data_IF_782142474554
#
_entry.id   IF_782142474554
#
_cell.length_a   1.000
_cell.length_b   1.000
_cell.length_c   1.000
_cell.angle_alpha   90.00
_cell.angle_beta   90.00
_cell.angle_gamma   90.00
#
_symmetry.space_group_name_H-M   'P 1'
#
loop_
_entity.id
_entity.type
_entity.pdbx_description
1 polymer ?
#
# COMPACT_ATOMS: atom_id res chain seq x y z
N UNK A 1 -16.25 1.07 -40.23
CA UNK A 1 -16.88 2.69 -39.24
C UNK A 1 -17.32 1.99 -38.10
N UNK A 2 -16.45 2.28 -37.24
CA UNK A 2 -16.73 2.04 -35.96
C UNK A 2 -16.30 3.61 -35.04
N UNK A 3 -17.54 4.69 -34.56
CA UNK A 3 -17.07 5.40 -34.00
C UNK A 3 -16.37 5.54 -32.51
N UNK A 4 -15.15 5.56 -31.90
CA UNK A 4 -15.08 6.30 -30.86
C UNK A 4 -15.72 6.89 -29.90
N UNK A 5 -16.29 7.13 -29.22
CA UNK A 5 -17.11 7.72 -28.07
C UNK A 5 -16.03 7.70 -27.02
N UNK A 6 -15.57 9.26 -26.77
CA UNK A 6 -14.90 9.86 -25.47
C UNK A 6 -15.57 9.97 -24.44
N UNK A 7 -15.60 9.42 -23.43
CA UNK A 7 -16.15 10.06 -22.20
C UNK A 7 -15.09 10.66 -21.08
N UNK A 8 -16.16 11.86 -21.12
CA UNK A 8 -15.18 12.65 -20.49
C UNK A 8 -15.71 12.71 -19.18
N UNK A 9 -14.54 12.87 -18.07
CA UNK A 9 -14.98 12.87 -16.50
C UNK A 9 -14.78 14.30 -16.28
N UNK A 10 -15.98 14.22 -15.14
CA UNK A 10 -16.17 15.37 -14.24
C UNK A 10 -15.64 15.44 -13.13
N UNK A 11 -14.95 16.30 -13.06
CA UNK A 11 -14.45 16.36 -11.61
C UNK A 11 -15.18 17.69 -10.88
N UNK A 12 -15.66 16.96 -9.54
CA UNK A 12 -16.77 17.41 -8.76
C UNK A 12 -15.56 18.31 -7.55
N UNK A 13 -15.43 19.65 -7.35
CA UNK A 13 -14.68 19.76 -5.99
C UNK A 13 -15.49 20.03 -5.23
N UNK A 14 -15.19 19.43 -3.90
CA UNK A 14 -16.30 19.54 -2.65
C UNK A 14 -15.10 20.82 -1.71
N UNK A 15 -16.43 21.76 -1.21
CA UNK A 15 -15.37 22.52 -0.71
C UNK A 15 -15.66 22.16 0.59
N UNK A 16 -14.56 22.38 1.53
CA UNK A 16 -14.48 22.20 2.92
C UNK A 16 -14.94 22.96 3.98
N UNK A 17 -15.77 22.89 4.99
CA UNK A 17 -16.32 23.64 6.01
C UNK A 17 -15.48 22.75 7.33
N UNK A 18 -15.05 24.10 7.97
CA UNK A 18 -14.85 23.98 9.50
C UNK A 18 -15.83 24.86 9.91
N UNK A 19 -16.27 24.81 11.55
CA UNK A 19 -15.58 24.26 12.35
C UNK A 19 -16.60 23.39 13.58
N UNK A 20 -15.69 23.03 14.58
CA UNK A 20 -16.16 24.23 15.83
C UNK A 20 -15.32 22.99 17.17
N UNK A 21 -14.61 24.13 18.12
CA UNK A 21 -13.51 24.10 19.21
C UNK A 21 -14.74 23.71 20.43
N UNK A 22 -14.78 22.71 21.30
CA UNK A 22 -15.37 22.65 22.56
C UNK A 22 -14.25 22.28 23.56
N UNK A 23 -13.85 22.73 24.68
CA UNK A 23 -13.06 23.31 25.31
C UNK A 23 -13.41 22.07 27.20
N UNK A 24 -12.09 21.97 27.41
CA UNK A 24 -12.61 22.33 29.37
C UNK A 24 -12.15 20.75 29.88
N UNK A 25 -11.91 20.69 30.98
CA UNK A 25 -11.68 19.28 31.70
C UNK A 25 -10.02 18.93 32.31
N UNK A 26 -9.23 19.66 32.60
CA UNK A 26 -8.87 19.90 34.53
C UNK A 26 -8.76 18.23 35.10
N UNK A 27 -7.55 17.80 35.94
CA UNK A 27 -7.47 17.75 36.76
C UNK A 27 -6.54 16.17 36.73
N UNK A 28 -5.36 15.94 37.96
CA UNK A 28 -5.02 15.16 37.87
C UNK A 28 -3.57 15.02 38.45
N UNK A 29 -2.76 15.52 39.37
CA UNK A 29 -1.62 15.61 39.36
C UNK A 29 -1.20 14.11 40.40
N UNK A 30 -0.56 13.32 39.64
CA UNK A 30 0.02 11.93 40.91
C UNK A 30 1.16 11.63 40.80
N UNK A 31 1.97 12.37 41.74
CA UNK A 31 3.17 12.05 42.12
C UNK A 31 3.43 10.40 42.32
N UNK A 32 4.40 9.57 41.51
CA UNK A 32 4.55 7.87 41.81
C UNK A 32 5.89 7.83 41.46
N UNK A 33 6.50 8.06 43.19
CA UNK A 33 7.81 7.94 43.29
C UNK A 33 8.57 6.01 43.31
N UNK A 34 8.51 6.03 42.11
CA UNK A 34 9.57 4.18 41.95
C UNK A 34 10.77 4.53 40.90
N UNK A 35 11.85 4.27 41.55
CA UNK A 35 12.51 2.94 41.79
C UNK A 35 13.29 2.82 40.98
N UNK A 36 14.60 2.79 40.27
CA UNK A 36 15.35 2.86 39.02
C UNK A 36 15.25 1.06 38.27
N UNK A 37 15.10 1.54 37.01
CA UNK A 37 15.94 0.59 36.39
C UNK A 37 16.53 0.97 35.23
N UNK A 38 17.92 1.60 34.88
CA UNK A 38 18.66 2.40 34.21
C UNK A 38 18.66 1.39 33.18
N UNK A 39 17.61 1.03 31.98
CA UNK A 39 17.99 0.36 30.74
C UNK A 39 18.95 1.48 29.52
N UNK A 40 20.23 1.30 29.19
CA UNK A 40 20.93 2.02 28.53
C UNK A 40 20.69 1.16 27.19
N UNK A 41 19.19 1.73 26.45
CA UNK A 41 19.06 1.18 25.10
C UNK A 41 20.19 2.10 24.50
N UNK A 42 21.35 1.99 23.22
CA UNK A 42 21.99 2.59 22.34
C UNK A 42 20.66 3.39 21.58
N UNK A 43 20.88 4.03 22.30
CA UNK A 43 19.94 5.41 21.05
C UNK A 43 20.66 5.37 19.65
N UNK A 44 20.29 4.27 18.67
CA UNK A 44 20.29 4.14 17.19
C UNK A 44 19.39 5.31 16.67
N UNK A 45 20.22 6.73 16.27
CA UNK A 45 19.52 7.54 15.64
C UNK A 45 18.93 6.62 14.37
N UNK A 46 17.84 6.46 13.96
CA UNK A 46 17.24 6.12 12.65
C UNK A 46 17.70 6.54 11.36
N UNK A 47 18.88 6.56 10.53
CA UNK A 47 18.86 7.35 9.40
C UNK A 47 17.77 8.74 9.22
N UNK A 48 17.51 10.00 9.00
CA UNK A 48 16.48 11.00 9.22
C UNK A 48 17.29 10.82 7.17
N UNK A 49 15.94 9.98 6.63
CA UNK A 49 16.19 10.33 5.12
C UNK A 49 15.82 8.77 4.43
N UNK A 50 14.34 8.10 4.93
CA UNK A 50 13.81 7.65 4.17
C UNK A 50 13.33 8.00 2.54
N UNK A 51 14.73 8.34 1.68
CA UNK A 51 14.18 9.01 0.38
C UNK A 51 12.48 7.98 -0.07
N UNK A 52 11.48 8.69 -0.01
CA UNK A 52 10.48 8.49 -1.10
C UNK A 52 10.69 8.46 -1.95
N UNK A 53 10.27 7.22 -2.52
CA UNK A 53 10.38 7.21 -4.50
C UNK A 53 9.14 7.65 -5.15
N UNK A 54 8.91 8.67 -5.49
CA UNK A 54 7.50 9.11 -6.04
C UNK A 54 8.29 8.90 -7.60
N UNK A 55 9.24 8.25 -8.40
CA UNK A 55 8.87 8.03 -9.56
C UNK A 55 9.97 7.01 -9.53
N UNK A 56 9.43 6.42 -11.20
CA UNK A 56 10.05 5.24 -11.34
C UNK A 56 11.73 5.00 -11.79
N UNK A 57 11.99 6.73 -12.38
CA UNK A 57 13.60 7.26 -12.21
C UNK A 57 14.22 7.13 -10.93
N UNK A 58 13.86 7.40 -9.80
CA UNK A 58 13.96 7.18 -8.39
C UNK A 58 14.25 5.75 -7.77
N UNK A 59 13.44 5.06 -8.90
CA UNK A 59 13.46 3.46 -8.43
C UNK A 59 14.38 3.14 -8.59
N UNK A 60 14.50 3.02 -10.05
CA UNK A 60 15.56 2.50 -10.47
C UNK A 60 17.34 3.13 -10.00
N UNK A 61 17.08 4.13 -9.72
CA UNK A 61 18.27 4.71 -8.92
C UNK A 61 18.62 4.42 -7.57
N UNK A 62 17.76 3.66 -7.00
CA UNK A 62 17.46 2.76 -5.52
C UNK A 62 17.96 1.74 -6.03
N UNK A 63 17.89 0.94 -6.85
CA UNK A 63 18.32 -0.23 -7.53
C UNK A 63 17.16 -1.26 -6.76
N UNK A 64 15.92 -0.67 -6.59
CA UNK A 64 14.80 -1.18 -7.19
C UNK A 64 14.29 -1.66 -8.68
N UNK A 65 14.04 -3.10 -8.74
CA UNK A 65 13.22 -3.58 -10.36
C UNK A 65 12.60 -3.52 -10.50
N UNK A 66 11.09 -3.04 -9.23
CA UNK A 66 10.03 -2.96 -9.92
C UNK A 66 9.59 -1.44 -9.52
N UNK A 67 8.71 -0.87 -10.09
CA UNK A 67 7.90 0.28 -9.26
C UNK A 67 6.06 0.01 -9.23
N UNK A 68 5.94 0.44 -8.26
CA UNK A 68 4.63 0.34 -7.97
C UNK A 68 3.81 1.82 -7.89
N UNK A 69 3.06 2.44 -9.26
CA UNK A 69 2.76 3.91 -9.24
C UNK A 69 1.44 4.15 -8.94
N UNK A 70 0.63 3.09 -9.10
CA UNK A 70 -0.86 2.93 -8.19
C UNK A 70 -1.38 2.09 -7.70
N UNK A 71 -2.17 2.18 -6.60
CA UNK A 71 -2.53 0.75 -5.78
C UNK A 71 -4.32 1.33 -5.39
N UNK A 72 -5.05 1.02 -5.85
CA UNK A 72 -6.66 1.09 -5.59
C UNK A 72 -6.99 0.08 -5.53
N UNK A 73 -8.32 0.57 -4.60
CA UNK A 73 -9.51 -0.46 -4.10
C UNK A 73 -10.40 -0.21 -4.75
N UNK A 74 -11.97 -0.57 -5.19
CA UNK A 74 -12.74 -0.24 -6.11
C UNK A 74 -13.65 -0.49 -4.87
N UNK A 75 -14.87 0.26 -4.61
CA UNK A 75 -15.77 0.16 -3.56
C UNK A 75 -16.21 -1.79 -3.94
N UNK A 76 -17.45 -1.80 -2.67
CA UNK A 76 -17.55 -3.42 -2.80
C UNK A 76 -18.65 -3.43 -4.18
N UNK A 77 -19.01 -4.18 -4.77
CA UNK A 77 -19.46 -4.96 -5.75
C UNK A 77 -21.45 -4.96 -4.85
N UNK A 78 -22.44 -5.52 -5.66
CA UNK A 78 -23.57 -6.05 -4.74
C UNK A 78 -23.72 -7.05 -3.81
N UNK A 79 -22.40 -8.29 -4.40
CA UNK A 79 -22.47 -9.04 -3.50
C UNK A 79 -21.07 -8.95 -2.34
N UNK A 80 -20.42 -7.66 -2.49
CA UNK A 80 -19.55 -7.46 -1.29
C UNK A 80 -18.00 -7.55 -1.42
N UNK A 81 -17.81 -8.24 -2.93
CA UNK A 81 -16.49 -8.27 -3.85
C UNK A 81 -15.88 -6.91 -4.11
N UNK A 82 -14.93 -6.77 -3.58
CA UNK A 82 -14.03 -5.63 -3.49
C UNK A 82 -12.72 -5.98 -4.52
N UNK A 83 -12.54 -5.02 -5.93
CA UNK A 83 -11.54 -4.58 -6.16
C UNK A 83 -10.27 -4.08 -6.30
N UNK A 84 -9.28 -5.24 -6.68
CA UNK A 84 -7.66 -4.54 -6.67
C UNK A 84 -7.15 -3.86 -8.01
N UNK A 85 -6.65 -2.73 -8.25
CA UNK A 85 -6.10 -2.04 -8.97
C UNK A 85 -4.49 -1.76 -8.69
N UNK A 86 -4.05 -2.21 -9.95
CA UNK A 86 -2.47 -2.35 -9.69
C UNK A 86 -1.69 -1.91 -10.64
N UNK A 87 -0.57 -1.02 -10.61
CA UNK A 87 -0.61 -0.05 -11.99
C UNK A 87 1.35 -0.49 -11.30
N UNK A 88 2.32 -1.14 -12.19
CA UNK A 88 3.58 -1.96 -12.12
C UNK A 88 4.19 -1.53 -13.39
N UNK A 89 5.23 -1.20 -13.20
CA UNK A 89 6.18 -0.87 -14.16
C UNK A 89 7.86 -1.73 -13.54
N UNK A 90 8.25 -2.20 -14.57
CA UNK A 90 9.27 -2.66 -14.67
C UNK A 90 10.71 -1.65 -15.16
N UNK A 91 11.18 -1.06 -13.71
CA UNK A 91 12.18 0.00 -13.82
C UNK A 91 13.73 -1.02 -13.93
N UNK A 92 13.73 -2.21 -13.86
CA UNK A 92 14.91 -2.96 -14.00
C UNK A 92 15.43 -2.65 -16.03
N UNK A 93 16.78 -3.60 -16.13
CA UNK A 93 16.61 -3.39 -17.43
C UNK A 93 16.75 -5.21 -17.45
N UNK A 94 16.01 -5.99 -17.40
CA UNK A 94 16.26 -7.30 -17.34
C UNK A 94 14.43 -7.70 -17.49
N UNK A 95 13.85 -9.06 -18.28
CA UNK A 95 13.08 -8.89 -18.33
C UNK A 95 12.04 -9.74 -17.47
N UNK A 96 11.22 -9.41 -16.40
CA UNK A 96 10.46 -10.23 -15.22
C UNK A 96 9.23 -11.16 -15.65
N UNK A 97 9.30 -12.30 -15.48
CA UNK A 97 8.79 -13.35 -15.83
C UNK A 97 7.58 -13.45 -14.58
N UNK A 98 7.56 -12.98 -13.26
CA UNK A 98 6.76 -13.16 -12.40
C UNK A 98 7.54 -11.97 -11.29
N UNK A 99 6.26 -11.30 -10.87
CA UNK A 99 6.16 -10.41 -9.60
C UNK A 99 5.32 -11.12 -8.59
N UNK A 100 5.30 -11.51 -7.55
CA UNK A 100 5.04 -11.67 -6.27
C UNK A 100 4.67 -10.81 -5.14
N UNK A 101 3.24 -10.14 -5.19
CA UNK A 101 2.94 -9.07 -4.33
C UNK A 101 1.85 -9.79 -3.65
N UNK A 102 2.19 -9.22 -1.70
CA UNK A 102 1.26 -10.07 -0.75
C UNK A 102 0.89 -8.81 -0.28
N UNK A 103 -0.79 -8.75 -0.09
CA UNK A 103 -1.23 -7.63 0.30
C UNK A 103 -2.33 -8.36 1.61
N UNK A 104 -2.45 -7.42 2.40
CA UNK A 104 -3.06 -7.58 3.63
C UNK A 104 -4.13 -6.18 3.28
N UNK A 105 -5.26 -6.80 3.76
CA UNK A 105 -6.63 -5.81 3.63
C UNK A 105 -6.79 -5.39 5.21
N UNK A 106 -7.49 -3.89 5.40
CA UNK A 106 -7.47 -3.56 6.93
C UNK A 106 -8.75 -2.72 6.84
N UNK A 107 -9.86 -2.50 8.14
CA UNK A 107 -10.85 -1.86 8.08
C UNK A 107 -10.30 -0.46 8.36
N UNK A 108 -11.58 0.26 8.31
CA UNK A 108 -10.88 1.64 9.09
C UNK A 108 -10.85 1.82 10.04
N UNK A 109 -10.76 1.14 10.83
CA UNK A 109 -10.26 1.17 12.20
C UNK A 109 -8.47 0.92 12.09
N UNK A 110 -7.75 0.21 11.41
CA UNK A 110 -6.94 -0.46 11.03
C UNK A 110 -6.47 -1.79 11.53
N UNK A 111 -8.00 -2.60 11.98
CA UNK A 111 -7.59 -4.33 11.89
C UNK A 111 -7.58 -4.65 10.93
N UNK A 112 -6.94 -5.87 10.61
CA UNK A 112 -7.03 -6.86 9.68
C UNK A 112 -8.69 -7.11 9.12
N UNK A 113 -9.29 -6.57 7.84
CA UNK A 113 -10.08 -7.31 7.79
C UNK A 113 -10.31 -8.43 6.49
N UNK A 114 -10.39 -9.60 7.30
CA UNK A 114 -10.76 -10.86 6.87
C UNK A 114 -11.74 -10.90 5.65
N UNK A 115 -11.32 -11.56 4.57
CA UNK A 115 -12.76 -11.98 3.32
C UNK A 115 -13.21 -13.01 3.96
N UNK A 116 -14.63 -13.17 4.36
CA UNK A 116 -15.47 -14.02 4.60
C UNK A 116 -15.67 -15.51 3.62
N UNK A 117 -15.20 -15.39 2.46
CA UNK A 117 -14.72 -16.58 1.44
C UNK A 117 -13.75 -17.19 2.34
N UNK A 118 -12.38 -16.82 2.10
CA UNK A 118 -11.42 -17.28 2.56
C UNK A 118 -10.99 -17.28 3.94
N UNK A 119 -11.69 -16.61 4.61
CA UNK A 119 -11.33 -16.74 6.26
C UNK A 119 -9.83 -15.87 6.10
N UNK A 120 -9.43 -15.04 5.67
CA UNK A 120 -7.92 -14.70 5.62
C UNK A 120 -8.51 -12.84 4.83
N UNK A 121 -7.25 -12.16 5.42
CA UNK A 121 -6.77 -10.52 5.27
C UNK A 121 -5.86 -10.48 3.96
N UNK A 122 -5.54 -11.76 3.91
CA UNK A 122 -4.00 -11.48 2.43
C UNK A 122 -4.70 -11.82 1.36
N UNK A 123 -4.10 -11.58 0.47
CA UNK A 123 -4.35 -11.53 -0.97
C UNK A 123 -3.19 -11.94 -2.07
N UNK A 124 -2.72 -12.52 -2.80
CA UNK A 124 -1.60 -12.47 -3.40
C UNK A 124 -1.91 -12.40 -5.29
N UNK A 125 -1.14 -11.16 -5.18
CA UNK A 125 -1.35 -10.84 -6.84
C UNK A 125 -0.42 -11.44 -7.29
N UNK A 126 0.03 -11.73 -8.67
CA UNK A 126 0.71 -12.13 -9.56
C UNK A 126 0.89 -11.26 -10.89
N UNK A 127 1.70 -10.64 -11.39
CA UNK A 127 2.16 -9.77 -12.48
C UNK A 127 3.20 -11.01 -13.28
N UNK A 128 2.54 -11.43 -14.71
CA UNK A 128 3.28 -12.04 -15.50
C UNK A 128 4.07 -11.19 -16.55
N UNK A 129 4.95 -12.21 -16.87
CA UNK A 129 5.48 -11.36 -18.36
C UNK A 129 5.98 -10.08 -18.57
N UNK A 130 6.53 -9.07 -17.61
CA UNK A 130 6.61 -7.78 -17.49
C UNK A 130 8.29 -7.61 -18.41
N UNK A 131 8.42 -7.03 -19.41
CA UNK A 131 9.35 -6.80 -20.19
C UNK A 131 10.27 -5.59 -19.57
N UNK A 132 11.48 -5.76 -19.85
CA UNK A 132 12.55 -4.12 -19.29
C UNK A 132 12.00 -3.10 -19.67
N UNK A 133 11.84 -2.08 -18.80
CA UNK A 133 11.05 -0.73 -19.18
C UNK A 133 9.53 -0.69 -19.43
N UNK A 134 9.05 -1.72 -19.27
CA UNK A 134 7.28 -1.88 -19.55
C UNK A 134 6.52 -1.73 -18.23
N UNK A 135 5.12 -0.87 -18.65
CA UNK A 135 3.94 -0.93 -18.05
C UNK A 135 2.98 -1.78 -18.05
N UNK A 136 2.39 -2.10 -16.90
CA UNK A 136 1.17 -3.05 -16.82
C UNK A 136 0.18 -2.46 -15.54
N UNK A 137 -1.07 -2.57 -16.17
CA UNK A 137 -1.99 -2.91 -14.81
C UNK A 137 -3.05 -3.30 -14.84
N UNK A 138 -3.13 -4.40 -13.55
CA UNK A 138 -3.71 -5.44 -13.20
C UNK A 138 -4.66 -4.81 -12.69
N UNK A 139 -5.85 -6.16 -12.65
CA UNK A 139 -7.49 -5.65 -11.93
C UNK A 139 -7.80 -6.68 -11.56
N UNK A 140 -7.70 -7.08 -10.13
CA UNK A 140 -8.14 -8.20 -9.82
C UNK A 140 -9.52 -8.40 -9.27
N UNK A 141 -10.52 -8.63 -9.93
CA UNK A 141 -11.64 -8.77 -9.48
C UNK A 141 -12.25 -9.78 -8.24
N UNK A 142 -12.65 -9.21 -7.68
CA UNK A 142 -13.18 -9.82 -6.60
C UNK A 142 -12.16 -10.41 -5.40
N UNK A 143 -11.04 -9.33 -5.08
CA UNK A 143 -10.22 -9.65 -4.66
C UNK A 143 -10.42 -10.02 -3.39
N UNK A 144 -11.22 -8.74 -2.59
CA UNK A 144 -12.15 -9.40 -1.56
C UNK A 144 -13.20 -9.16 -1.34
N UNK A 145 -13.96 -10.40 -0.38
CA UNK A 145 -15.39 -10.57 -0.43
C UNK A 145 -15.48 -10.01 1.49
N UNK A 146 -15.39 -8.43 1.30
CA UNK A 146 -16.26 -8.20 2.81
C UNK A 146 -16.35 -6.61 2.55
N UNK A 147 -17.12 -6.08 2.72
CA UNK A 147 -17.62 -4.58 3.01
C UNK A 147 -16.89 -3.81 4.22
N UNK A 148 -15.83 -4.68 4.37
CA UNK A 148 -15.23 -3.98 6.02
C UNK A 148 -13.88 -3.32 5.51
N UNK A 149 -13.34 -3.74 4.28
CA UNK A 149 -12.12 -3.73 3.38
C UNK A 149 -11.91 -2.26 2.77
N UNK A 150 -11.42 -1.25 4.12
CA UNK A 150 -11.04 0.32 3.38
C UNK A 150 -10.01 0.37 2.91
N UNK A 151 -8.91 -0.66 3.48
CA UNK A 151 -7.33 -0.08 2.60
C UNK A 151 -6.56 -1.49 2.22
N UNK A 152 -5.94 -1.81 1.64
CA UNK A 152 -4.58 -2.61 1.80
C UNK A 152 -3.16 -2.14 1.57
N UNK A 153 -2.57 -2.77 2.54
CA UNK A 153 -1.01 -2.58 2.25
C UNK A 153 -0.18 -3.68 1.91
N UNK A 154 0.83 -3.78 1.33
CA UNK A 154 1.90 -4.93 0.72
C UNK A 154 2.62 -5.54 2.47
N UNK A 155 2.35 -6.75 2.10
CA UNK A 155 3.25 -7.35 3.04
C UNK A 155 4.04 -8.13 2.73
N UNK A 156 5.22 -8.70 3.98
CA UNK A 156 6.57 -9.40 3.92
C UNK A 156 7.17 -8.56 2.88
N UNK A 157 7.55 -9.18 1.57
CA UNK A 157 8.58 -9.39 0.58
C UNK A 157 8.03 -9.25 -0.71
N UNK A 158 8.61 -8.57 -1.30
CA UNK A 158 7.59 -8.46 -3.51
C UNK A 158 9.04 -9.73 -3.68
N UNK A 159 8.56 -10.62 -4.26
CA UNK A 159 9.40 -11.64 -4.67
C UNK A 159 9.18 -11.54 -6.20
N UNK A 160 10.82 -11.83 -7.30
CA UNK A 160 10.48 -11.25 -8.24
C UNK A 160 11.17 -12.64 -9.08
N UNK A 161 10.90 -13.11 -10.20
CA UNK A 161 11.90 -14.48 -10.74
C UNK A 161 11.54 -13.58 -12.46
N UNK A 162 13.22 -13.74 -12.81
CA UNK A 162 13.89 -13.01 -13.62
C UNK A 162 12.99 -14.12 -15.13
N UNK A 163 13.36 -14.28 -16.61
CA UNK A 163 13.74 -14.97 -17.58
C UNK A 163 14.43 -16.46 -17.21
N UNK A 164 15.66 -15.94 -16.65
CA UNK A 164 16.57 -16.80 -16.73
C UNK A 164 16.56 -18.00 -15.22
N UNK A 165 15.33 -17.47 -14.79
CA UNK A 165 14.88 -18.12 -13.20
C UNK A 165 15.36 -17.36 -11.87
N UNK A 166 16.79 -16.66 -12.28
CA UNK A 166 16.80 -15.92 -11.26
C UNK A 166 16.06 -15.31 -9.97
N UNK A 167 16.22 -15.50 -8.85
CA UNK A 167 15.12 -14.52 -8.02
C UNK A 167 15.81 -13.36 -7.04
N UNK A 168 14.74 -11.93 -7.04
CA UNK A 168 15.02 -11.25 -6.12
C UNK A 168 13.91 -11.34 -5.08
N UNK A 169 14.44 -10.28 -4.17
CA UNK A 169 13.61 -9.94 -2.65
C UNK A 169 13.35 -8.79 -2.76
N UNK A 170 12.64 -8.01 -2.55
CA UNK A 170 12.49 -6.42 -1.78
C UNK A 170 11.90 -7.06 -0.43
N UNK A 171 12.67 -6.66 0.94
CA UNK A 171 12.08 -7.04 1.92
C UNK A 171 11.21 -5.91 2.96
N UNK A 172 11.56 -4.62 2.41
CA UNK A 172 10.70 -3.64 2.77
C UNK A 172 9.67 -3.00 1.69
N UNK A 173 8.87 -3.75 0.78
CA UNK A 173 7.78 -4.20 -0.30
C UNK A 173 6.99 -2.41 -0.12
N UNK A 174 7.35 -1.67 0.45
CA UNK A 174 6.56 -0.18 0.77
C UNK A 174 7.55 0.37 -0.18
N UNK A 175 8.89 0.10 -0.18
CA UNK A 175 10.18 0.78 -1.25
C UNK A 175 9.48 1.10 -2.31
N UNK A 176 8.98 0.01 -2.93
CA UNK A 176 8.46 -0.24 -4.30
C UNK A 176 7.29 0.48 -4.29
N UNK A 177 6.56 1.08 -3.72
CA UNK A 177 5.16 1.82 -4.08
C UNK A 177 5.71 3.35 -3.74
N UNK A 178 5.15 4.18 -4.57
CA UNK A 178 4.52 5.66 -4.47
C UNK A 178 4.04 6.20 -3.54
N UNK A 179 4.35 6.95 -2.70
CA UNK A 179 4.02 8.01 -1.50
C UNK A 179 2.44 7.93 -1.71
N UNK A 180 1.88 7.31 -0.05
CA UNK A 180 0.61 7.63 0.13
C UNK A 180 0.08 6.55 -0.70
N UNK A 181 0.01 5.43 -1.04
CA UNK A 181 -0.39 4.18 -1.47
C UNK A 181 -0.93 3.39 -0.81
N UNK A 182 -0.35 3.32 0.63
CA UNK A 182 -0.65 2.28 1.71
C UNK A 182 -1.33 2.91 2.61
N UNK A 183 -2.07 2.09 3.37
CA UNK A 183 -2.63 2.62 4.44
C UNK A 183 -2.51 3.16 5.74
N UNK A 184 -2.63 4.88 5.61
CA UNK A 184 -2.19 5.50 6.48
C UNK A 184 -3.22 5.46 7.93
N UNK A 185 -2.94 5.12 8.72
CA UNK A 185 -3.77 4.64 10.00
C UNK A 185 -3.36 5.72 10.96
N UNK A 186 -4.20 6.95 11.30
CA UNK A 186 -4.03 7.65 12.50
C UNK A 186 -4.16 6.99 13.88
N UNK A 187 -3.07 7.39 14.86
CA UNK A 187 -2.50 6.22 15.86
C UNK A 187 -3.87 6.84 16.79
N UNK A 188 -4.73 6.21 17.09
CA UNK A 188 -5.76 6.27 18.62
C UNK A 188 -5.45 7.03 19.70
N UNK A 189 -5.61 8.19 19.51
CA UNK A 189 -5.10 9.05 20.87
C UNK A 189 -6.01 8.83 22.52
#
# INVERSE_FOLDING_TARGET
MLTHAQTRVFIRRSVFLRPARLAAGVCGLLLFLFGGCRSSAPGGTLPAGSATIDSPAEARSAGLPVFVGNLELRPPNAVGGVDLDLDVQNVSNRTIKLVLFVFRAYNRSGQPAPCNIRRSAEYTVRVEDLPAGEHFVLSSQGAYYSRQVACVTPIDAIQIIYDDNSTERIEQPEQAFAPGLTCQFQPST
#
